data_IF_595354169590
#
_entry.id   IF_595354169590
#
_cell.length_a   1.000
_cell.length_b   1.000
_cell.length_c   1.000
_cell.angle_alpha   90.00
_cell.angle_beta   90.00
_cell.angle_gamma   90.00
#
_symmetry.space_group_name_H-M   'P 1'
#
loop_
_entity.id
_entity.type
_entity.pdbx_description
1 polymer ?
#
# COMPACT_ATOMS: atom_id res chain seq x y z
N UNK A 1 0.63 6.30 10.68
CA UNK A 1 -0.35 6.35 10.08
C UNK A 1 0.00 5.36 9.53
N UNK A 2 -1.47 4.50 9.73
CA UNK A 2 -1.32 3.01 9.17
C UNK A 2 -2.18 2.69 7.80
N UNK A 3 -0.95 1.98 6.60
CA UNK A 3 -1.20 2.15 5.33
C UNK A 3 -1.66 0.17 4.90
N UNK A 4 -2.78 0.51 3.63
CA UNK A 4 -2.83 -0.58 2.95
C UNK A 4 -2.55 0.00 1.14
N UNK A 5 -2.88 -1.30 0.58
CA UNK A 5 -2.51 -0.95 -1.08
C UNK A 5 -4.07 -1.83 -1.43
N UNK A 6 -4.74 -0.75 -2.22
CA UNK A 6 -5.93 -1.25 -2.70
C UNK A 6 -5.56 -2.29 -4.05
N UNK A 7 -6.28 -3.37 -3.94
CA UNK A 7 -5.58 -4.22 -4.90
C UNK A 7 -6.45 -3.95 -6.06
N UNK A 8 -7.61 -3.48 -6.22
CA UNK A 8 -8.80 -3.25 -6.85
C UNK A 8 -7.96 -1.77 -8.04
N UNK A 9 -7.21 -0.98 -7.63
CA UNK A 9 -6.88 -0.12 -8.12
C UNK A 9 -5.08 -0.26 -8.34
N UNK A 10 -4.24 -0.81 -8.07
CA UNK A 10 -2.88 -1.38 -8.16
C UNK A 10 -2.66 -1.58 -10.09
N UNK A 11 -1.54 -0.78 -10.14
CA UNK A 11 -1.50 -0.98 -11.60
C UNK A 11 -0.24 -1.85 -11.77
N UNK A 12 0.42 -2.13 -10.62
CA UNK A 12 1.52 -3.12 -11.16
C UNK A 12 3.08 -1.96 -11.13
N UNK A 13 2.77 -0.91 -11.26
CA UNK A 13 3.97 -0.13 -11.45
C UNK A 13 5.36 -0.32 -10.80
N UNK A 14 5.34 -0.88 -9.94
CA UNK A 14 6.23 -0.76 -8.72
C UNK A 14 7.20 0.26 -8.31
N UNK A 15 6.71 1.49 -8.31
CA UNK A 15 6.84 2.84 -7.87
C UNK A 15 7.22 2.89 -6.12
N UNK A 16 6.26 2.62 -5.71
CA UNK A 16 6.02 2.32 -4.45
C UNK A 16 7.19 1.35 -3.74
N UNK A 17 7.37 -0.06 -4.44
CA UNK A 17 8.56 -0.98 -3.73
C UNK A 17 9.67 -0.41 -4.13
N UNK A 18 10.25 0.53 -5.44
CA UNK A 18 11.48 1.56 -5.65
C UNK A 18 11.73 2.38 -4.78
N UNK A 19 10.79 2.70 -4.08
CA UNK A 19 10.80 3.81 -3.34
C UNK A 19 10.98 3.76 -1.50
N UNK A 20 10.18 2.67 -1.52
CA UNK A 20 10.15 2.23 -0.07
C UNK A 20 10.28 0.95 0.07
N UNK A 21 11.01 0.05 -0.31
CA UNK A 21 11.20 -1.35 -0.62
C UNK A 21 10.97 -1.93 1.28
N UNK A 22 10.98 -1.71 1.98
CA UNK A 22 11.25 -1.66 3.69
C UNK A 22 10.00 -1.79 4.08
N UNK A 23 8.45 -1.06 3.25
CA UNK A 23 7.56 -0.92 3.46
C UNK A 23 6.47 -1.48 2.48
N UNK A 24 6.84 -1.95 1.14
CA UNK A 24 6.16 -2.13 0.00
C UNK A 24 6.93 -3.27 -0.97
N UNK A 25 6.53 -4.23 -1.20
CA UNK A 25 7.02 -5.25 -2.11
C UNK A 25 5.95 -5.57 -3.36
N UNK A 26 6.23 -5.75 -4.93
CA UNK A 26 5.51 -6.10 -6.16
C UNK A 26 5.58 -7.57 -6.13
N UNK A 27 4.73 -8.25 -5.86
CA UNK A 27 4.49 -9.73 -5.61
C UNK A 27 4.31 -10.19 -7.56
N UNK A 28 4.45 -11.56 -7.12
CA UNK A 28 4.51 -12.18 -8.63
C UNK A 28 3.51 -12.32 -9.66
N UNK A 29 2.07 -11.81 -8.88
CA UNK A 29 0.71 -11.26 -9.93
C UNK A 29 0.88 -9.76 -10.04
N UNK A 30 2.11 -9.50 -10.21
CA UNK A 30 1.63 -7.84 -11.01
C UNK A 30 1.02 -6.89 -9.49
N UNK A 31 1.11 -7.42 -8.74
CA UNK A 31 0.26 -6.46 -7.81
C UNK A 31 1.13 -5.89 -6.28
N UNK A 32 0.84 -4.75 -6.25
CA UNK A 32 2.16 -4.34 -4.88
C UNK A 32 1.30 -4.82 -2.95
N UNK A 33 2.35 -5.00 -2.53
CA UNK A 33 1.16 -5.40 -1.13
C UNK A 33 1.94 -4.46 0.14
N UNK A 34 1.60 -4.33 1.20
CA UNK A 34 2.26 -3.94 2.25
C UNK A 34 3.25 -5.00 2.79
N UNK A 35 4.56 -4.26 3.95
CA UNK A 35 4.98 -5.77 4.41
C UNK A 35 5.18 -5.61 5.74
N UNK A 36 4.59 -6.12 6.58
CA UNK A 36 5.04 -6.04 7.95
C UNK A 36 6.29 -6.96 8.53
N UNK A 37 6.80 -6.16 9.53
CA UNK A 37 8.09 -6.27 10.07
C UNK A 37 8.14 -7.90 10.59
N UNK A 38 7.43 -8.55 11.27
CA UNK A 38 6.81 -9.83 11.84
C UNK A 38 6.40 -10.56 10.87
N UNK A 39 5.40 -10.14 10.07
CA UNK A 39 4.50 -11.13 9.08
C UNK A 39 5.41 -11.27 7.65
N UNK A 40 6.28 -10.68 7.40
CA UNK A 40 6.79 -10.08 6.00
C UNK A 40 4.89 -9.61 5.24
N UNK A 41 4.70 -9.79 3.84
CA UNK A 41 4.08 -9.29 2.71
C UNK A 41 3.14 -9.94 3.61
N UNK A 42 1.77 -8.80 3.71
CA UNK A 42 0.59 -9.50 3.91
C UNK A 42 -0.38 -9.58 2.81
N UNK A 43 -1.28 -10.66 3.04
CA UNK A 43 -2.10 -11.08 1.64
C UNK A 43 -2.66 -9.71 1.64
N UNK A 44 -3.80 -9.96 0.31
CA UNK A 44 -4.90 -9.04 -0.21
C UNK A 44 -4.04 -7.02 0.17
N UNK A 45 -3.22 -6.95 -0.48
CA UNK A 45 -2.68 -5.16 -0.14
C UNK A 45 -2.48 -5.40 1.47
N UNK A 46 -3.04 -5.75 2.35
CA UNK A 46 -2.73 -5.82 3.71
C UNK A 46 -3.91 -5.06 4.23
N UNK A 47 -5.06 -5.00 3.36
CA UNK A 47 -6.22 -4.48 3.73
C UNK A 47 -7.44 -4.75 4.78
N UNK A 48 -7.02 -5.70 5.85
CA UNK A 48 -7.91 -6.32 6.80
C UNK A 48 -6.70 -5.96 8.06
N UNK A 49 -5.50 -5.64 8.19
CA UNK A 49 -4.32 -5.38 8.89
C UNK A 49 -3.72 -4.17 8.90
N UNK A 50 -3.16 -3.81 7.63
CA UNK A 50 -2.63 -2.79 7.19
C UNK A 50 -1.36 -2.95 7.78
N UNK A 51 -0.14 -1.88 7.65
CA UNK A 51 1.10 -1.86 8.19
C UNK A 51 1.14 -0.48 8.89
N UNK A 52 1.91 -0.55 9.92
CA UNK A 52 2.08 1.10 10.85
C UNK A 52 3.28 1.26 10.50
N UNK A 53 3.54 2.52 9.33
CA UNK A 53 4.18 3.40 8.59
C UNK A 53 5.20 3.68 9.91
N UNK A 54 6.77 3.25 10.26
CA UNK A 54 7.60 3.90 11.13
C UNK A 54 7.78 5.25 10.67
N UNK A 55 8.34 5.91 11.62
CA UNK A 55 8.06 7.35 11.16
C UNK A 55 9.59 7.70 10.77
N UNK A 56 10.53 7.23 10.25
CA UNK A 56 11.73 7.23 9.84
C UNK A 56 11.18 6.95 8.34
N UNK A 57 10.46 6.14 7.75
CA UNK A 57 9.83 5.82 6.74
C UNK A 57 8.62 6.63 5.68
N UNK A 58 7.93 7.44 6.58
CA UNK A 58 6.81 7.93 6.71
C UNK A 58 7.29 9.21 5.41
N UNK A 59 8.17 9.93 5.22
CA UNK A 59 8.46 10.55 3.95
C UNK A 59 8.30 9.69 2.71
N UNK A 60 9.71 8.53 2.72
CA UNK A 60 9.12 7.70 1.22
C UNK A 60 8.24 6.81 1.29
N UNK A 61 6.98 7.06 2.25
CA UNK A 61 5.84 6.46 1.72
C UNK A 61 5.35 7.76 1.89
N UNK A 62 5.29 8.89 1.82
CA UNK A 62 4.36 9.84 1.24
C UNK A 62 4.87 10.16 0.11
N UNK A 63 6.01 10.29 -0.45
CA UNK A 63 5.98 10.21 -1.67
C UNK A 63 6.32 9.19 -3.09
N UNK A 64 6.08 7.49 -2.04
CA UNK A 64 5.45 6.67 -2.75
C UNK A 64 4.05 7.48 -2.98
N UNK A 65 3.24 7.64 -2.24
CA UNK A 65 1.75 7.46 -2.58
C UNK A 65 1.34 8.61 -3.78
N UNK A 66 2.66 10.03 -3.66
CA UNK A 66 2.23 10.62 -4.70
C UNK A 66 2.82 10.45 -5.64
N UNK A 67 3.12 9.59 -5.96
CA UNK A 67 3.98 9.01 -7.62
C UNK A 67 3.12 7.79 -8.16
N UNK A 68 2.37 6.92 -7.31
CA UNK A 68 1.47 5.74 -7.27
C UNK A 68 0.15 6.18 -8.27
N UNK A 69 0.49 6.12 -9.62
CA UNK A 69 -0.08 6.03 -11.20
C UNK A 69 -1.98 5.69 -10.81
N UNK A 70 -1.78 4.53 -9.69
CA UNK A 70 -2.82 4.02 -9.67
C UNK A 70 -4.18 4.97 -8.36
N UNK A 71 -2.73 5.45 -7.52
CA UNK A 71 -3.55 6.53 -6.14
C UNK A 71 -3.78 5.10 -5.23
N UNK A 72 -3.59 3.95 -5.29
CA UNK A 72 -3.77 2.51 -4.55
C UNK A 72 -3.32 2.80 -3.32
N UNK A 73 -2.38 3.69 -2.61
CA UNK A 73 -1.78 3.57 -1.47
C UNK A 73 -2.71 4.33 -0.22
N UNK A 74 -3.54 3.42 0.66
CA UNK A 74 -4.99 3.86 1.01
C UNK A 74 -4.36 4.07 2.64
N UNK A 75 -5.06 4.74 3.37
CA UNK A 75 -5.10 4.45 4.85
C UNK A 75 -5.86 3.74 5.49
N UNK A 76 -5.78 3.20 6.35
CA UNK A 76 -6.57 2.19 7.09
C UNK A 76 -7.99 2.63 8.05
N UNK A 77 -7.56 3.61 8.37
CA UNK A 77 -7.99 4.65 9.09
C UNK A 77 -9.20 5.83 9.26
N UNK A 78 -8.79 6.18 7.30
CA UNK A 78 -9.51 6.60 6.78
C UNK A 78 -10.78 6.46 6.14
N UNK A 79 -12.15 6.78 5.74
CA UNK A 79 -13.50 6.19 5.14
C UNK A 79 -13.04 5.98 4.27
N UNK A 80 -13.41 5.11 3.70
CA UNK A 80 -12.88 4.37 1.77
C UNK A 80 -14.25 5.51 1.27
N UNK A 81 -13.60 5.99 0.10
CA UNK A 81 -14.19 6.89 -0.66
C UNK A 81 -14.51 6.30 -1.39
N UNK A 82 -15.50 5.33 -1.46
CA UNK A 82 -15.85 4.59 -2.67
C UNK A 82 -16.89 4.93 -3.51
N UNK A 83 -16.46 5.72 -5.08
CA UNK A 83 -17.57 5.87 -5.51
C UNK A 83 -18.30 4.74 -6.61
N UNK A 84 -17.93 3.87 -6.33
CA UNK A 84 -18.58 2.41 -6.56
C UNK A 84 -19.23 1.45 -5.99
N UNK A 85 -19.71 1.62 -4.64
CA UNK A 85 -20.40 1.13 -3.58
C UNK A 85 -21.44 0.02 -4.28
N UNK A 86 -20.83 -1.18 -4.50
CA UNK A 86 -21.90 -2.03 -4.72
C UNK A 86 -21.02 -3.76 -4.15
N UNK A 87 -20.53 -3.69 -2.96
CA UNK A 87 -20.68 -5.05 -2.30
C UNK A 87 -19.93 -4.95 -1.25
#
# INVERSE_FOLDING_TARGET
MRIYVDQIECTGAGHCESIAPAVFTLGDDGLATVVDQDLGPLPDGGAELGVQVPPDLATAVADAVDVCPGACIRRLDAPHDDPGGMR
#
